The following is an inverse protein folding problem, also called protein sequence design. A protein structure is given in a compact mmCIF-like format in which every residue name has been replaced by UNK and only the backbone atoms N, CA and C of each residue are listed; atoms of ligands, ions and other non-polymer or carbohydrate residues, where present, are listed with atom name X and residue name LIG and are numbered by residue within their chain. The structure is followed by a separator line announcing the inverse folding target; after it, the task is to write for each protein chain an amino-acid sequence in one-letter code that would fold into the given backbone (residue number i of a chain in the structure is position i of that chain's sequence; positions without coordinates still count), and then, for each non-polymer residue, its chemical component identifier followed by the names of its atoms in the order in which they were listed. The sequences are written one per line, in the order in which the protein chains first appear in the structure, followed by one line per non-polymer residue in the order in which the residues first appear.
data_IF_686016988500
#
_entry.id   IF_686016988500
#
_cell.length_a   1.000
_cell.length_b   1.000
_cell.length_c   1.000
_cell.angle_alpha   90.00
_cell.angle_beta   90.00
_cell.angle_gamma   90.00
#
_symmetry.space_group_name_H-M   'P 1'
#
loop_
_entity.id
_entity.type
_entity.pdbx_description
1 polymer ?
#
# COMPACT_ATOMS: atom_id res chain seq x y z
N UNK A 1 10.81 -21.19 16.77
CA UNK A 1 9.47 -20.83 17.26
C UNK A 1 9.33 -19.35 18.15
N UNK A 2 9.96 -18.39 18.14
CA UNK A 2 10.03 -17.00 18.49
C UNK A 2 9.54 -16.34 17.26
N UNK A 3 10.08 -16.51 16.06
CA UNK A 3 10.05 -15.91 14.85
C UNK A 3 8.72 -16.47 13.98
N UNK A 4 8.05 -17.40 14.16
CA UNK A 4 7.18 -17.98 14.44
C UNK A 4 5.89 -17.57 14.90
N UNK A 5 6.00 -17.35 16.18
CA UNK A 5 5.09 -16.72 16.63
C UNK A 5 4.53 -15.25 16.67
N UNK A 6 5.71 -14.55 16.50
CA UNK A 6 6.11 -12.94 15.77
C UNK A 6 5.20 -12.77 14.67
N UNK A 7 5.52 -13.78 13.31
CA UNK A 7 4.55 -13.61 12.23
C UNK A 7 3.11 -13.79 12.28
N UNK A 8 2.80 -15.02 13.24
CA UNK A 8 1.16 -15.18 13.42
C UNK A 8 0.62 -14.05 13.73
N UNK A 9 1.41 -13.62 15.47
CA UNK A 9 0.84 -12.32 16.18
C UNK A 9 0.53 -10.95 14.98
N UNK A 10 1.33 -10.72 14.12
CA UNK A 10 1.49 -9.66 13.06
C UNK A 10 0.17 -9.79 12.03
N UNK A 11 0.38 -10.86 11.68
CA UNK A 11 -0.63 -11.51 10.18
C UNK A 11 -2.49 -11.34 10.84
N UNK A 12 -2.60 -12.34 12.45
CA UNK A 12 -3.44 -11.94 12.97
C UNK A 12 -4.08 -10.49 13.31
N UNK A 13 -3.25 -9.79 13.83
CA UNK A 13 -3.39 -8.51 14.08
C UNK A 13 -3.65 -7.71 12.69
N UNK A 14 -2.96 -7.83 11.64
CA UNK A 14 -3.26 -7.15 10.55
C UNK A 14 -4.64 -7.71 9.95
N UNK A 15 -5.28 -8.89 9.85
CA UNK A 15 -6.59 -9.40 9.52
C UNK A 15 -7.50 -8.55 10.72
N UNK A 16 -7.22 -8.55 11.65
CA UNK A 16 -8.47 -8.26 12.60
C UNK A 16 -8.91 -6.77 12.37
N UNK A 17 -7.59 -5.71 12.40
CA UNK A 17 -7.74 -4.21 12.51
C UNK A 17 -8.12 -4.08 11.14
N UNK A 18 -7.65 -4.71 9.98
CA UNK A 18 -8.56 -4.48 8.92
C UNK A 18 -9.48 -5.04 8.42
N UNK A 19 -9.81 -6.10 8.94
CA UNK A 19 -11.55 -6.35 8.98
C UNK A 19 -12.25 -5.22 9.73
N UNK A 20 -11.74 -4.65 10.84
CA UNK A 20 -12.16 -3.44 11.41
C UNK A 20 -12.52 -2.50 10.49
N UNK A 21 -11.38 -2.13 9.92
CA UNK A 21 -11.52 -1.13 9.14
C UNK A 21 -12.62 -0.93 8.00
N UNK A 22 -12.41 -1.91 7.06
CA UNK A 22 -13.52 -2.41 6.20
C UNK A 22 -14.68 -2.64 6.81
N UNK A 23 -15.14 -3.18 7.87
CA UNK A 23 -16.77 -2.88 8.58
C UNK A 23 -16.71 -1.37 8.48
N UNK A 24 -15.90 -0.68 9.28
CA UNK A 24 -16.31 0.94 9.22
C UNK A 24 -16.63 1.22 8.53
N UNK A 25 -15.81 1.38 6.81
CA UNK A 25 -15.59 1.94 5.91
C UNK A 25 -17.31 1.21 4.98
N UNK A 26 -17.96 0.31 5.17
CA UNK A 26 -18.66 -0.08 4.55
C UNK A 26 -19.94 0.40 5.58
N UNK A 27 -19.89 0.44 6.41
CA UNK A 27 -21.45 0.70 7.31
C UNK A 27 -21.65 2.00 7.83
N UNK A 28 -20.61 2.85 8.33
CA UNK A 28 -20.40 4.18 8.92
C UNK A 28 -20.25 5.27 7.87
N UNK A 29 -19.75 5.35 6.24
CA UNK A 29 -19.22 5.54 5.42
C UNK A 29 -20.31 7.13 4.95
N UNK A 30 -20.34 8.23 5.08
CA UNK A 30 -21.58 9.21 4.96
C UNK A 30 -21.56 9.11 3.00
N UNK A 31 -23.14 9.51 2.46
CA UNK A 31 -22.19 9.90 1.24
C UNK A 31 -21.83 10.30 0.38
N UNK A 32 -21.12 11.21 0.68
CA UNK A 32 -20.30 12.44 0.29
C UNK A 32 -19.05 12.06 0.44
N UNK A 33 -18.41 10.68 1.21
CA UNK A 33 -17.25 10.26 1.39
C UNK A 33 -17.50 9.04 0.64
N UNK A 34 -18.31 8.09 0.16
CA UNK A 34 -18.52 6.95 -0.97
C UNK A 34 -17.03 6.38 -1.55
N UNK A 35 -16.77 7.20 -2.06
CA UNK A 35 -15.60 6.83 -3.41
C UNK A 35 -14.27 6.38 -2.20
N UNK A 36 -14.16 7.33 -1.09
CA UNK A 36 -12.80 7.35 0.00
C UNK A 36 -13.23 6.07 0.57
N UNK A 37 -14.34 5.75 0.95
CA UNK A 37 -15.18 4.22 1.33
C UNK A 37 -14.72 3.38 0.59
N UNK A 38 -14.99 3.28 -0.82
CA UNK A 38 -14.25 2.19 -1.68
C UNK A 38 -12.89 2.24 -2.26
N UNK A 39 -12.62 2.89 -1.95
CA UNK A 39 -10.98 2.89 -2.21
C UNK A 39 -10.51 2.48 -0.67
N UNK A 40 -10.57 2.44 0.53
CA UNK A 40 -10.34 1.78 1.99
C UNK A 40 -10.62 0.64 1.40
N UNK A 41 -11.94 0.21 1.15
CA UNK A 41 -12.73 -1.72 1.38
C UNK A 41 -11.53 -2.10 0.62
N UNK A 42 -11.07 -1.83 -0.56
CA UNK A 42 -10.45 -1.88 -1.44
C UNK A 42 -9.20 -2.66 -1.02
N UNK A 43 -8.66 -1.22 -0.39
CA UNK A 43 -7.12 -1.29 0.27
C UNK A 43 -7.05 -2.37 1.68
N UNK A 44 -8.13 -2.50 2.03
CA UNK A 44 -8.22 -3.01 3.52
C UNK A 44 -8.51 -4.50 2.89
N UNK A 45 -9.34 -4.70 1.83
CA UNK A 45 -9.39 -6.56 1.64
C UNK A 45 -7.76 -7.28 1.18
N UNK A 46 -7.14 -6.39 -0.24
CA UNK A 46 -5.96 -6.25 -0.03
C UNK A 46 -4.76 -6.47 1.17
N UNK A 47 -5.22 -5.77 2.30
CA UNK A 47 -3.99 -5.67 3.44
C UNK A 47 -4.42 -7.38 4.17
N UNK A 48 -5.77 -7.92 4.14
CA UNK A 48 -6.46 -8.87 4.22
C UNK A 48 -5.23 -9.88 4.21
N UNK A 49 -5.51 -10.20 2.36
CA UNK A 49 -4.86 -10.98 1.43
C UNK A 49 -3.90 -11.11 2.12
N UNK A 50 -3.17 -10.08 1.88
CA UNK A 50 -1.60 -10.13 2.01
C UNK A 50 -1.36 -10.97 3.59
N UNK A 51 -1.99 -10.26 4.54
CA UNK A 51 -2.11 -10.79 6.03
C UNK A 51 -1.90 -12.02 6.00
N UNK A 52 -2.64 -12.71 5.37
CA UNK A 52 -3.52 -14.15 5.55
C UNK A 52 -2.00 -15.12 4.77
N UNK A 53 -1.56 -14.71 3.12
CA UNK A 53 -0.39 -15.19 2.54
C UNK A 53 0.51 -15.23 3.48
N UNK A 54 0.81 -14.11 4.35
CA UNK A 54 2.34 -14.03 4.55
C UNK A 54 1.91 -14.74 6.07
N UNK A 55 0.92 -15.46 6.98
CA UNK A 55 0.84 -16.28 7.57
C UNK A 55 1.23 -17.83 7.11
N UNK A 56 0.73 -17.57 5.89
CA UNK A 56 0.47 -19.17 4.68
C UNK A 56 2.06 -19.79 4.31
N UNK A 57 2.41 -18.09 4.21
CA UNK A 57 4.33 -18.85 3.79
C UNK A 57 5.21 -18.54 4.57
N UNK A 58 4.89 -17.78 5.98
CA UNK A 58 6.01 -17.06 6.47
C UNK A 58 7.40 -17.30 6.34
N UNK A 59 7.70 -16.15 5.08
CA UNK A 59 8.40 -16.51 4.14
C UNK A 59 9.70 -15.56 4.88
N UNK A 60 11.31 -16.80 4.99
CA UNK A 60 12.16 -15.52 5.49
C UNK A 60 13.43 -15.84 4.02
N UNK A 61 13.74 -14.66 3.98
CA UNK A 61 14.65 -14.32 2.87
C UNK A 61 16.18 -14.33 3.31
N UNK A 62 17.55 -15.34 2.76
CA UNK A 62 18.46 -14.87 3.16
C UNK A 62 19.34 -14.97 1.96
N UNK A 63 20.44 -14.08 1.88
CA UNK A 63 21.15 -13.92 0.60
C UNK A 63 22.68 -13.78 1.27
N UNK A 64 23.57 -14.72 0.30
CA UNK A 64 24.94 -14.71 0.51
C UNK A 64 25.60 -13.39 -0.45
N UNK A 65 24.82 -13.21 -1.21
CA UNK A 65 25.68 -11.70 -2.21
C UNK A 65 25.68 -12.64 -3.48
N UNK A 66 25.46 -13.53 -3.79
CA UNK A 66 25.76 -14.35 -5.47
C UNK A 66 24.34 -15.33 -5.00
N UNK A 67 23.77 -15.84 -4.51
CA UNK A 67 22.40 -16.77 -4.57
C UNK A 67 21.39 -16.09 -3.46
N UNK A 68 19.71 -16.10 -3.95
CA UNK A 68 18.99 -15.91 -2.55
C UNK A 68 18.56 -16.95 -2.18
N UNK A 69 18.02 -17.52 -0.89
CA UNK A 69 17.52 -18.44 -0.16
C UNK A 69 16.45 -18.09 0.29
N UNK A 70 14.88 -18.57 -0.06
CA UNK A 70 14.28 -18.28 0.49
C UNK A 70 13.62 -19.63 1.20
N UNK A 71 13.55 -19.63 2.48
CA UNK A 71 13.34 -20.50 3.40
C UNK A 71 11.87 -20.14 4.19
N UNK A 72 10.61 -21.07 3.45
CA UNK A 72 9.52 -20.77 3.88
C UNK A 72 9.29 -21.98 5.23
N UNK A 73 8.47 -20.92 6.73
CA UNK A 73 8.15 -21.53 7.94
C UNK A 73 6.78 -21.82 7.74
N UNK A 74 5.80 -21.52 7.53
CA UNK A 74 4.44 -21.53 7.27
C UNK A 74 3.59 -22.83 6.65
N UNK A 75 2.58 -22.83 6.36
CA UNK A 75 1.81 -24.09 6.37
C UNK A 75 1.49 -24.34 4.99
N UNK A 76 1.99 -23.23 3.54
CA UNK A 76 2.50 -23.61 2.99
C UNK A 76 3.64 -25.23 2.45
N UNK A 77 4.81 -25.32 2.94
CA UNK A 77 5.27 -26.28 3.66
C UNK A 77 4.87 -27.88 2.95
N UNK A 78 3.05 -27.84 3.80
CA UNK A 78 2.51 -29.06 3.30
C UNK A 78 1.64 -28.73 2.10
N UNK A 79 1.66 -28.11 1.43
CA UNK A 79 1.06 -28.07 -0.05
C UNK A 79 2.54 -28.22 -1.14
N UNK A 80 3.65 -28.25 -0.43
CA UNK A 80 4.84 -28.28 -1.42
C UNK A 80 5.65 -27.23 -1.67
N UNK A 81 6.87 -27.05 -2.84
CA UNK A 81 7.27 -26.01 -3.00
C UNK A 81 6.84 -25.39 -3.81
N UNK A 82 6.20 -25.38 -4.51
CA UNK A 82 5.49 -24.48 -5.45
C UNK A 82 4.21 -23.76 -4.87
N UNK A 83 4.19 -24.24 -4.00
CA UNK A 83 2.90 -23.49 -3.39
C UNK A 83 3.45 -22.63 -2.28
N UNK A 84 4.71 -22.59 -1.59
CA UNK A 84 5.51 -21.69 -0.98
C UNK A 84 5.80 -21.05 -1.99
N UNK A 85 6.56 -20.74 -3.10
CA UNK A 85 6.88 -20.24 -4.15
C UNK A 85 5.80 -19.15 -4.70
N UNK A 86 4.48 -19.66 -5.15
CA UNK A 86 3.11 -19.09 -5.70
C UNK A 86 2.96 -18.09 -4.33
N UNK A 87 3.27 -18.63 -2.88
CA UNK A 87 2.38 -17.67 -2.16
C UNK A 87 3.57 -16.83 -1.90
N UNK A 88 4.80 -16.48 -2.11
CA UNK A 88 5.36 -15.26 -2.01
C UNK A 88 5.52 -14.50 -3.12
N UNK A 89 5.09 -14.67 -4.08
CA UNK A 89 4.92 -14.25 -5.39
C UNK A 89 3.83 -13.64 -5.58
N UNK A 90 2.43 -13.90 -4.73
CA UNK A 90 1.47 -13.27 -4.40
C UNK A 90 1.32 -12.58 -3.24
N UNK A 91 2.03 -13.07 -2.38
CA UNK A 91 2.26 -11.87 -1.14
C UNK A 91 3.45 -9.98 -1.73
N UNK A 92 4.26 -10.60 -2.65
CA UNK A 92 4.84 -9.40 -3.23
C UNK A 92 4.02 -8.68 -4.07
N UNK A 93 3.26 -9.28 -5.16
CA UNK A 93 2.09 -8.52 -5.66
C UNK A 93 1.07 -7.70 -4.74
N UNK A 94 0.50 -8.20 -3.83
CA UNK A 94 -0.53 -7.70 -2.85
C UNK A 94 -0.07 -6.42 -2.31
N UNK A 95 1.50 -6.55 -2.04
CA UNK A 95 2.09 -5.44 -1.18
C UNK A 95 2.47 -4.32 -2.15
N UNK A 96 2.31 -4.53 -3.75
CA UNK A 96 3.17 -3.72 -4.36
C UNK A 96 1.32 -2.83 -4.81
N UNK A 97 0.27 -3.82 -4.80
CA UNK A 97 -1.26 -3.39 -4.73
C UNK A 97 -1.56 -2.11 -4.13
N UNK A 98 -1.01 -2.51 -2.61
CA UNK A 98 -1.15 -1.88 -1.64
C UNK A 98 -0.22 -0.30 -2.13
N UNK A 99 0.84 -0.18 -2.53
CA UNK A 99 1.22 1.05 -2.75
C UNK A 99 0.92 1.75 -3.97
N UNK A 100 -0.05 1.09 -5.13
CA UNK A 100 -0.69 1.53 -6.04
C UNK A 100 -1.91 2.49 -4.97
N UNK A 101 -2.84 1.41 -4.23
CA UNK A 101 -3.39 1.95 -3.68
C UNK A 101 -3.60 2.83 -2.96
N UNK A 102 -2.48 3.20 -2.36
CA UNK A 102 -1.80 4.50 -1.24
C UNK A 102 -1.66 5.37 -2.38
N UNK A 103 -1.08 5.39 -3.42
CA UNK A 103 -0.78 6.93 -4.48
C UNK A 103 -2.47 6.80 -4.63
N UNK A 104 -3.70 6.53 -5.07
CA UNK A 104 -4.95 6.50 -5.63
C UNK A 104 -5.51 7.36 -4.64
N UNK A 105 -5.44 6.85 -3.33
CA UNK A 105 -5.91 7.47 -1.88
C UNK A 105 -5.19 9.04 -1.78
N UNK A 106 -3.82 9.39 -1.91
CA UNK A 106 -3.82 10.40 -2.12
C UNK A 106 -4.02 11.38 -3.18
N UNK A 107 -4.21 11.11 -4.13
CA UNK A 107 -4.52 11.86 -5.41
C UNK A 107 -5.67 12.18 -5.49
N UNK A 108 -6.76 11.02 -4.96
CA UNK A 108 -8.49 11.33 -4.55
C UNK A 108 -8.45 12.56 -3.55
N UNK A 109 -7.54 12.67 -2.30
CA UNK A 109 -7.90 13.43 -1.67
C UNK A 109 -7.44 14.39 -2.26
N UNK A 110 -6.09 15.21 -3.21
CA UNK A 110 -6.12 16.17 -3.63
C UNK A 110 -7.37 16.64 -4.60
N UNK A 111 -8.15 15.86 -5.48
CA UNK A 111 -9.05 15.97 -6.24
C UNK A 111 -9.96 16.33 -5.28
N UNK A 112 -10.37 16.25 -4.58
CA UNK A 112 -11.91 16.57 -3.93
C UNK A 112 -11.64 18.12 -3.77
N UNK A 113 -10.46 18.45 -3.46
CA UNK A 113 -10.18 20.33 -2.29
C UNK A 113 -9.87 20.97 -3.56
N UNK A 114 -9.19 20.40 -4.67
CA UNK A 114 -8.52 21.58 -5.27
C UNK A 114 -9.61 21.71 -6.86
N UNK A 115 -9.52 20.60 -7.54
CA UNK A 115 -9.80 20.65 -9.27
C UNK A 115 -11.45 20.64 -9.30
N UNK A 116 -12.33 20.25 -8.70
CA UNK A 116 -13.93 19.67 -8.58
C UNK A 116 -13.99 18.20 -8.55
N UNK A 117 -14.92 17.31 -8.35
CA UNK A 117 -15.04 15.99 -8.67
C UNK A 117 -14.54 15.09 -9.51
N UNK A 118 -13.82 14.38 -9.31
CA UNK A 118 -13.18 13.37 -10.40
C UNK A 118 -14.22 12.00 -10.68
N UNK A 119 -14.41 11.84 -11.54
CA UNK A 119 -15.25 10.44 -11.84
C UNK A 119 -15.03 9.52 -11.06
N UNK A 120 -15.26 9.12 -9.93
CA UNK A 120 -15.21 7.39 -9.42
C UNK A 120 -14.52 6.41 -9.95
N UNK A 121 -15.44 6.44 -11.52
CA UNK A 121 -14.74 5.44 -12.29
C UNK A 121 -13.50 5.30 -12.45
N UNK A 122 -13.37 6.25 -13.29
CA UNK A 122 -12.17 6.93 -13.90
C UNK A 122 -10.74 6.20 -12.99
N UNK A 123 -11.09 6.94 -11.60
CA UNK A 123 -9.35 6.09 -11.05
C UNK A 123 -9.60 5.15 -10.27
N UNK A 124 -10.97 4.87 -9.98
CA UNK A 124 -10.30 3.42 -10.02
C UNK A 124 -10.63 2.33 -11.10
N UNK A 125 -10.60 2.58 -12.11
CA UNK A 125 -10.17 1.88 -13.74
C UNK A 125 -8.74 1.95 -13.68
N UNK A 126 -8.22 3.39 -13.89
CA UNK A 126 -6.68 3.79 -13.91
C UNK A 126 -6.00 2.83 -13.19
N UNK A 127 -5.79 3.07 -11.52
CA UNK A 127 -5.67 1.49 -10.78
C UNK A 127 -5.63 0.71 -11.05
N UNK A 128 -7.01 -0.17 -11.29
CA UNK A 128 -7.05 -1.61 -11.79
C UNK A 128 -6.50 -1.66 -12.69
N UNK A 129 -6.55 -0.96 -13.72
CA UNK A 129 -5.51 -0.80 -15.29
C UNK A 129 -4.12 -1.00 -15.01
N UNK A 130 -3.29 -0.15 -13.66
CA UNK A 130 -1.88 -0.29 -13.23
C UNK A 130 -1.79 -2.09 -12.33
N UNK A 131 -2.51 -2.15 -11.87
CA UNK A 131 -2.80 -3.47 -11.29
C UNK A 131 -2.16 -4.95 -11.81
N UNK A 132 -3.17 -4.51 -13.00
CA UNK A 132 -3.39 -6.03 -14.06
C UNK A 132 -1.98 -6.61 -14.79
N UNK A 133 -0.62 -5.73 -14.84
CA UNK A 133 0.79 -5.85 -15.44
C UNK A 133 1.54 -6.96 -14.31
N UNK A 134 1.32 -6.70 -13.00
CA UNK A 134 1.63 -6.91 -12.05
C UNK A 134 1.25 -8.61 -11.93
N UNK A 135 0.14 -8.90 -11.68
CA UNK A 135 -0.65 -9.93 -11.76
C UNK A 135 -0.09 -10.91 -12.99
N UNK A 136 0.06 -10.47 -14.00
CA UNK A 136 0.84 -11.08 -15.01
C UNK A 136 2.53 -11.14 -15.01
N UNK A 137 2.76 -10.14 -14.61
CA UNK A 137 4.22 -10.58 -14.26
C UNK A 137 4.32 -11.90 -13.25
N UNK A 138 3.37 -11.69 -12.13
CA UNK A 138 3.25 -12.60 -11.39
C UNK A 138 3.43 -14.59 -11.97
N UNK A 139 2.08 -14.30 -12.64
CA UNK A 139 1.93 -15.84 -13.39
C UNK A 139 2.91 -16.15 -14.07
N UNK A 140 3.69 -15.26 -14.66
CA UNK A 140 4.81 -15.63 -15.55
C UNK A 140 5.92 -16.55 -14.90
N UNK A 141 6.48 -16.19 -13.24
CA UNK A 141 7.41 -16.00 -12.79
C UNK A 141 6.94 -17.63 -12.34
N UNK A 142 5.66 -17.55 -11.73
CA UNK A 142 5.28 -19.17 -11.44
C UNK A 142 5.53 -20.15 -12.30
N UNK A 143 4.95 -19.77 -13.58
CA UNK A 143 4.69 -20.54 -14.42
C UNK A 143 6.39 -21.05 -15.28
N UNK A 144 7.50 -20.66 -14.96
CA UNK A 144 8.83 -21.06 -14.94
C UNK A 144 9.35 -21.44 -13.84
N UNK A 145 8.67 -21.67 -12.97
CA UNK A 145 9.49 -22.48 -11.37
C UNK A 145 9.14 -23.91 -11.49
N UNK A 146 10.35 -24.69 -12.04
CA UNK A 146 11.15 -25.74 -12.05
C UNK A 146 11.44 -26.52 -10.52
N UNK A 147 10.92 -27.77 -9.81
CA UNK A 147 11.20 -27.78 -8.84
C UNK A 147 12.44 -28.67 -8.58
N UNK A 148 13.20 -29.32 -9.40
CA UNK A 148 14.58 -30.05 -9.34
C UNK A 148 15.11 -28.90 -9.41
N UNK A 149 15.52 -27.47 -10.02
CA UNK A 149 16.19 -26.77 -10.38
C UNK A 149 16.42 -25.14 -8.88
N UNK A 150 14.99 -25.44 -8.74
CA UNK A 150 14.22 -24.07 -7.53
C UNK A 150 14.22 -24.62 -6.01
N UNK A 151 14.72 -26.20 -5.79
CA UNK A 151 14.51 -26.51 -4.58
C UNK A 151 16.09 -27.27 -3.97
N UNK A 152 16.85 -27.20 -2.84
CA UNK A 152 17.74 -27.46 -2.40
C UNK A 152 17.30 -28.52 -0.97
N UNK A 153 18.21 -29.62 -1.33
CA UNK A 153 17.76 -30.16 0.02
C UNK A 153 18.33 -29.38 1.31
N UNK A 154 17.82 -28.87 2.71
CA UNK A 154 18.69 -28.16 3.65
C UNK A 154 19.63 -28.82 3.99
N UNK A 155 19.49 -30.37 4.16
CA UNK A 155 20.99 -30.91 4.72
C UNK A 155 22.33 -30.81 3.58
N UNK A 156 22.40 -30.50 2.78
CA UNK A 156 23.20 -29.80 1.68
C UNK A 156 23.84 -28.36 2.16
N UNK A 157 23.03 -27.59 2.82
CA UNK A 157 23.52 -25.84 3.33
C UNK A 157 23.46 -26.55 4.74
N UNK A 158 23.78 -27.42 5.66
CA UNK A 158 23.79 -27.69 6.91
C UNK A 158 22.92 -27.02 7.85
N UNK A 159 22.05 -27.23 7.29
CA UNK A 159 20.11 -26.71 8.47
C UNK A 159 20.05 -28.29 8.63
N UNK A 160 19.92 -27.43 10.02
CA UNK A 160 18.95 -28.91 10.75
C UNK A 160 17.74 -29.51 10.02
N UNK A 161 16.98 -30.10 10.33
CA UNK A 161 15.88 -31.23 10.18
C UNK A 161 14.43 -30.35 10.03
N UNK A 162 14.55 -29.17 11.44
CA UNK A 162 13.82 -27.85 11.38
C UNK A 162 13.37 -26.91 10.17
N UNK A 163 14.09 -27.29 9.23
CA UNK A 163 13.69 -26.47 7.74
C UNK A 163 13.30 -27.66 6.81
N UNK A 164 12.32 -27.88 6.57
CA UNK A 164 12.09 -29.27 5.85
C UNK A 164 11.96 -29.19 3.85
N UNK A 165 12.26 -27.49 3.69
CA UNK A 165 11.83 -26.90 1.97
C UNK A 165 12.86 -25.33 2.06
N UNK A 166 13.89 -25.69 1.08
CA UNK A 166 14.48 -24.37 0.71
C UNK A 166 14.90 -24.21 -0.52
N UNK A 167 14.26 -23.00 -1.34
CA UNK A 167 13.70 -22.30 -2.07
C UNK A 167 15.08 -21.81 -2.96
N UNK A 168 15.94 -21.85 -4.03
CA UNK A 168 16.94 -21.11 -4.17
C UNK A 168 17.05 -21.41 -6.03
N UNK A 169 18.43 -21.18 -6.40
CA UNK A 169 18.70 -20.97 -7.77
C UNK A 169 18.43 -19.61 -8.63
N UNK A 170 18.49 -20.00 -9.77
CA UNK A 170 18.64 -18.76 -10.75
C UNK A 170 17.62 -17.94 -10.98
N UNK A 171 16.02 -18.73 -10.97
CA UNK A 171 15.08 -18.25 -10.97
C UNK A 171 14.77 -17.46 -9.73
N UNK A 172 14.39 -18.10 -8.72
CA UNK A 172 14.31 -17.56 -7.56
C UNK A 172 15.35 -16.22 -7.58
N UNK A 173 16.71 -15.95 -7.76
CA UNK A 173 17.65 -14.79 -7.73
C UNK A 173 16.57 -13.98 -8.78
N UNK A 174 16.69 -13.89 -9.71
CA UNK A 174 16.03 -12.99 -10.47
C UNK A 174 14.75 -12.35 -10.37
N UNK A 175 13.92 -13.19 -10.02
CA UNK A 175 12.40 -13.10 -9.84
C UNK A 175 12.05 -12.16 -8.36
N UNK A 176 13.01 -12.70 -7.57
CA UNK A 176 12.67 -12.07 -6.22
C UNK A 176 13.70 -11.13 -6.30
N UNK A 177 14.60 -10.47 -6.48
CA UNK A 177 15.23 -9.47 -6.91
C UNK A 177 14.52 -8.36 -7.41
N UNK A 178 13.72 -8.99 -9.04
CA UNK A 178 12.83 -8.09 -9.94
C UNK A 178 11.85 -7.61 -8.87
N UNK A 179 11.22 -8.17 -8.62
CA UNK A 179 9.87 -7.96 -7.40
C UNK A 179 10.27 -7.25 -6.11
N UNK A 180 11.45 -7.10 -5.74
CA UNK A 180 11.97 -6.63 -4.61
C UNK A 180 12.19 -4.78 -5.30
N UNK A 181 12.80 -4.93 -6.06
CA UNK A 181 12.99 -3.77 -6.74
C UNK A 181 12.06 -2.76 -7.17
N UNK A 182 10.91 -3.41 -7.90
CA UNK A 182 9.75 -2.70 -8.40
C UNK A 182 9.23 -2.14 -7.33
N UNK A 183 8.88 -3.53 -6.33
CA UNK A 183 8.57 -2.85 -5.04
C UNK A 183 9.12 -1.22 -4.31
N UNK A 184 10.79 -1.44 -4.15
CA UNK A 184 11.32 -0.34 -3.70
C UNK A 184 11.01 0.98 -4.59
N UNK A 185 10.92 0.65 -6.10
CA UNK A 185 10.70 1.73 -6.93
C UNK A 185 9.05 2.37 -6.76
N UNK A 186 8.33 1.62 -6.36
CA UNK A 186 6.75 2.14 -6.08
C UNK A 186 6.67 2.56 -4.93
N UNK A 187 7.57 2.02 -3.80
CA UNK A 187 7.57 2.95 -2.40
C UNK A 187 7.92 4.48 -2.80
N UNK A 188 9.35 4.18 -3.30
CA UNK A 188 9.21 5.96 -3.26
C UNK A 188 8.72 6.14 -4.00
N UNK A 189 7.84 6.12 -5.48
CA UNK A 189 7.20 6.83 -5.84
C UNK A 189 5.65 7.61 -4.86
N UNK A 190 5.86 6.18 -3.88
CA UNK A 190 4.73 7.01 -2.75
C UNK A 190 5.29 8.02 -2.24
N UNK A 191 5.97 7.54 -1.97
CA UNK A 191 6.67 8.74 -0.63
C UNK A 191 7.32 9.78 -1.30
N UNK A 192 7.38 10.26 -2.51
CA UNK A 192 7.54 11.50 -3.82
C UNK A 192 5.91 12.34 -3.85
N UNK A 193 5.30 11.38 -4.14
CA UNK A 193 4.19 11.69 -4.17
C UNK A 193 3.48 12.03 -2.82
N UNK A 194 3.35 11.92 -2.03
CA UNK A 194 2.91 12.07 -0.59
C UNK A 194 3.97 13.59 0.27
N UNK A 195 5.25 13.75 0.09
CA UNK A 195 5.90 14.98 -0.07
C UNK A 195 4.91 16.19 -0.80
N UNK A 196 5.26 15.64 -1.92
CA UNK A 196 4.61 16.38 -3.24
C UNK A 196 3.01 16.75 -2.55
N UNK A 197 1.93 16.17 -2.28
CA UNK A 197 0.74 16.48 -2.11
C UNK A 197 0.73 16.89 -0.86
N UNK A 198 1.54 16.66 0.35
CA UNK A 198 2.05 17.48 1.66
C UNK A 198 2.23 18.94 1.32
N UNK A 199 3.05 18.94 0.78
CA UNK A 199 3.50 20.79 0.45
C UNK A 199 2.65 21.16 -0.27
N UNK A 200 1.46 20.89 -1.09
CA UNK A 200 0.64 21.72 -1.72
C UNK A 200 -0.46 21.74 -1.05
N UNK A 201 -0.79 20.73 -0.19
CA UNK A 201 -2.00 20.84 1.12
C UNK A 201 -1.88 22.15 1.48
N UNK A 202 -0.60 21.95 2.28
CA UNK A 202 0.36 23.11 3.52
C UNK A 202 0.28 24.46 2.86
N UNK A 203 0.67 24.55 1.88
CA UNK A 203 0.36 26.12 1.03
C UNK A 203 -0.94 26.45 0.94
N UNK A 204 -2.04 25.12 0.26
CA UNK A 204 -3.07 25.71 0.18
C UNK A 204 -4.25 26.39 1.27
N UNK A 205 -3.63 25.04 2.31
CA UNK A 205 -3.96 25.81 3.91
C UNK A 205 -3.58 27.39 4.42
N UNK A 206 -2.16 27.29 4.38
CA UNK A 206 -1.77 28.57 4.12
C UNK A 206 -2.21 29.94 3.74
N UNK A 207 -2.85 29.57 2.06
CA UNK A 207 -3.13 31.00 1.61
C UNK A 207 -4.43 31.10 1.69
N UNK A 208 -5.66 29.36 2.10
CA UNK A 208 -6.55 30.22 3.12
C UNK A 208 -6.74 30.90 4.25
N UNK A 209 -5.75 30.88 5.24
CA UNK A 209 -5.42 31.34 6.29
C UNK A 209 -5.22 32.56 6.02
N UNK A 210 -4.17 33.15 5.71
CA UNK A 210 -3.88 34.78 4.66
C UNK A 210 -5.03 34.88 4.20
N UNK A 211 -5.96 34.74 3.51
CA UNK A 211 -7.08 34.82 2.77
C UNK A 211 -8.02 35.99 3.67
N UNK A 212 -7.73 34.61 4.35
CA UNK A 212 -9.02 34.95 5.59
C UNK A 212 -8.70 36.00 6.50
N UNK A 213 -7.50 36.21 6.74
CA UNK A 213 -7.04 37.04 7.43
C UNK A 213 -7.18 38.48 6.95
N UNK A 214 -6.68 38.39 6.07
CA UNK A 214 -7.08 39.72 4.71
C UNK A 214 -8.12 40.77 4.65
N UNK A 215 -8.70 39.17 4.19
CA UNK A 215 -10.72 39.74 4.57
C UNK A 215 -11.32 40.27 5.95
N UNK A 216 -10.70 39.66 6.79
CA UNK A 216 -11.15 40.20 8.02
C UNK A 216 -10.34 41.91 8.77
N UNK A 217 -9.37 42.34 7.89
CA UNK A 217 -8.98 43.02 7.89
C UNK A 217 -9.31 44.68 7.02
N UNK A 218 -9.70 43.74 5.72
CA UNK A 218 -10.43 44.67 4.70
C UNK A 218 -11.94 44.72 5.41
N UNK A 219 -12.40 44.27 5.85
CA UNK A 219 -13.93 44.61 6.85
C UNK A 219 -13.50 45.27 7.95
N UNK A 220 -12.62 45.37 9.17
CA UNK A 220 -12.43 46.05 9.78
C UNK A 220 -12.22 47.83 9.20
N UNK A 221 -11.69 47.58 8.26
CA UNK A 221 -11.17 49.22 7.75
C UNK A 221 -12.52 49.36 6.77
N UNK A 222 -13.73 48.66 5.81
CA UNK A 222 -14.56 49.12 5.40
C UNK A 222 -15.41 49.63 6.80
N UNK A 223 -15.53 48.78 7.71
CA UNK A 223 -16.26 49.36 9.16
C UNK A 223 -15.91 50.66 10.04
N UNK A 224 -14.47 51.12 9.96
CA UNK A 224 -14.17 52.54 9.73
C UNK A 224 -14.49 53.51 9.44
N UNK A 225 -14.49 52.98 7.99
CA UNK A 225 -14.71 54.29 6.95
C UNK A 225 -16.25 54.89 6.87
N UNK A 226 -16.89 53.75 6.93
CA UNK A 226 -18.67 53.51 7.41
C UNK A 226 -18.80 54.39 8.38
N UNK A 227 -18.28 53.98 9.22
CA UNK A 227 -18.53 54.85 11.03
C UNK A 227 -18.14 56.28 10.67
N UNK A 228 -16.89 56.68 10.11
CA UNK A 228 -16.73 58.03 9.66
C UNK A 228 -17.64 58.57 8.50
N UNK A 229 -18.17 58.23 8.18
CA UNK A 229 -19.04 58.58 7.11
C UNK A 229 -20.62 58.99 7.56
N UNK A 230 -21.05 58.28 8.31
CA UNK A 230 -22.12 58.57 9.65
C UNK A 230 -21.72 60.00 10.03
N UNK A 231 -20.38 59.95 10.65
CA UNK A 231 -20.41 61.29 11.80
C UNK A 231 -20.07 62.44 10.63
N UNK A 232 -20.28 62.24 9.39
CA UNK A 232 -19.36 63.81 8.56
C UNK A 232 -20.99 63.97 8.26
N UNK A 233 -22.02 63.28 7.60
CA UNK A 233 -23.66 63.43 7.57
C UNK A 233 -24.21 64.19 8.39
N UNK A 234 -24.28 63.81 9.66
CA UNK A 234 -24.71 64.58 11.33
C UNK A 234 -24.55 65.94 11.85
N UNK A 235 -23.49 66.54 10.39
CA UNK A 235 -23.80 68.07 10.83
C UNK A 235 -24.37 69.16 10.01
#
# INVERSE_FOLDING_TARGET
MLYQVVHTIFSTLGVVFNAFMMFLALTKSPRIMRLCSVIITIKTATDIMTSLINAFVMMRIVTDGIQVFLIPSGPCIYFGPVACYAGHMFMTCFLEHNLIWMICSYVFRYYILYVRDPKARTLLLTAFCLSIPSFFHMTIWISFFDLKTNTIAPEALGLDESYPIVLTGPLIYYSTLTVHVQLAITACLVLLTYIWLRDVLLNYSLRMGGVTNDTKKLNRVLVKVRKKTYDKTSK
#
